data_IF_472562730199
#
_entry.id   IF_472562730199
#
_cell.length_a   1.000
_cell.length_b   1.000
_cell.length_c   1.000
_cell.angle_alpha   90.00
_cell.angle_beta   90.00
_cell.angle_gamma   90.00
#
_symmetry.space_group_name_H-M   'P 1'
#
loop_
_entity.id
_entity.type
_entity.pdbx_description
1 polymer ?
#
# COMPACT_ATOMS: atom_id res chain seq x y z
N UNK A 1 18.03 -8.48 -0.46
CA UNK A 1 18.59 -7.49 -0.67
C UNK A 1 19.40 -6.72 0.88
N UNK A 2 20.52 -6.59 0.58
CA UNK A 2 21.14 -6.74 1.92
C UNK A 2 20.72 -5.39 2.60
N UNK A 3 20.55 -5.09 3.38
CA UNK A 3 19.51 -3.64 4.65
C UNK A 3 21.04 -2.33 4.10
N UNK A 4 22.41 -2.68 4.45
CA UNK A 4 23.09 -1.85 3.98
C UNK A 4 23.56 -1.47 2.40
N UNK A 5 23.01 -2.24 1.23
CA UNK A 5 22.85 -1.81 0.21
C UNK A 5 21.21 -0.77 0.47
N UNK A 6 20.49 -0.97 0.90
CA UNK A 6 19.48 0.27 0.78
C UNK A 6 19.97 1.25 1.72
N UNK A 7 20.62 1.41 2.88
CA UNK A 7 20.78 2.57 3.09
C UNK A 7 22.04 3.82 2.34
N UNK A 8 22.95 2.38 1.45
CA UNK A 8 24.00 3.37 0.80
C UNK A 8 23.23 3.36 -0.12
N UNK A 9 21.90 3.52 -0.92
CA UNK A 9 21.25 3.76 -1.96
C UNK A 9 20.39 5.26 -1.16
N UNK A 10 20.07 5.31 0.07
CA UNK A 10 19.55 6.69 0.93
C UNK A 10 20.15 7.29 1.14
N UNK A 11 21.33 6.78 1.37
CA UNK A 11 22.30 8.36 1.69
C UNK A 11 23.02 8.80 0.65
N UNK A 12 23.29 8.35 -0.73
CA UNK A 12 23.53 8.89 -1.77
C UNK A 12 22.31 9.30 -2.99
N UNK A 13 20.81 9.18 -2.02
CA UNK A 13 19.72 10.28 -3.04
C UNK A 13 19.66 11.14 -2.38
N UNK A 14 19.88 11.37 -0.53
CA UNK A 14 19.74 12.23 0.20
C UNK A 14 20.51 13.04 -0.02
N UNK A 15 22.21 13.17 -0.35
CA UNK A 15 22.80 13.90 -0.59
C UNK A 15 22.73 14.93 -1.93
N UNK A 16 22.02 14.09 -2.91
CA UNK A 16 21.47 14.66 -3.97
C UNK A 16 20.23 16.10 -3.55
N UNK A 17 19.50 15.53 -2.72
CA UNK A 17 18.55 16.42 -2.33
C UNK A 17 18.58 17.65 -1.70
N UNK A 18 18.52 18.64 -2.39
CA UNK A 18 19.08 20.00 -1.95
C UNK A 18 18.15 21.03 -1.46
N UNK A 19 17.92 20.64 0.07
CA UNK A 19 17.12 21.79 0.84
C UNK A 19 17.00 23.09 0.17
N UNK A 20 16.15 23.41 -0.61
CA UNK A 20 16.25 24.50 -1.61
C UNK A 20 15.16 25.72 -0.65
N UNK A 21 15.66 27.02 -1.26
CA UNK A 21 14.82 28.42 -0.60
C UNK A 21 13.33 28.22 -1.16
N UNK A 22 12.07 28.79 -0.51
CA UNK A 22 10.76 28.89 -0.94
C UNK A 22 11.04 29.54 -2.79
N UNK A 23 11.07 28.47 -4.16
CA UNK A 23 11.17 28.41 -5.26
C UNK A 23 10.13 29.20 -5.97
N UNK A 24 10.43 29.48 -7.53
CA UNK A 24 9.68 30.30 -7.96
C UNK A 24 8.80 29.33 -8.87
N UNK A 25 7.91 28.92 -8.79
CA UNK A 25 7.00 28.05 -9.53
C UNK A 25 7.22 27.81 -10.97
N UNK A 26 7.94 27.00 -11.56
CA UNK A 26 7.49 26.62 -12.80
C UNK A 26 6.73 25.76 -13.73
N UNK A 27 6.38 26.14 -14.34
CA UNK A 27 5.21 25.45 -15.70
C UNK A 27 5.81 25.42 -16.79
N UNK A 28 5.99 24.66 -17.21
CA UNK A 28 6.64 23.91 -18.91
C UNK A 28 5.80 24.44 -19.92
N UNK A 29 4.55 24.58 -19.77
CA UNK A 29 3.60 25.69 -20.15
C UNK A 29 3.01 26.80 -19.91
N UNK A 30 3.08 28.01 -21.24
CA UNK A 30 2.76 29.37 -21.07
C UNK A 30 1.17 29.60 -20.57
N UNK A 31 0.49 28.49 -20.51
CA UNK A 31 -0.92 28.93 -19.89
C UNK A 31 -1.48 29.28 -18.93
N UNK A 32 -0.40 28.33 -18.10
CA UNK A 32 -0.10 28.64 -16.24
C UNK A 32 0.27 30.23 -15.65
N UNK A 33 -0.67 30.68 -15.12
CA UNK A 33 -0.09 32.12 -14.06
C UNK A 33 0.38 31.28 -12.85
N UNK A 34 1.21 31.20 -12.64
CA UNK A 34 2.61 31.11 -11.38
C UNK A 34 1.52 31.87 -10.29
N UNK A 35 1.59 31.63 -9.45
CA UNK A 35 1.43 32.32 -8.16
C UNK A 35 2.40 32.34 -7.31
N UNK A 36 3.34 33.32 -7.09
CA UNK A 36 4.39 33.56 -5.79
C UNK A 36 3.61 32.25 -5.00
N UNK A 37 4.77 31.63 -4.41
CA UNK A 37 4.68 30.64 -3.08
C UNK A 37 5.42 31.87 -2.07
N UNK A 38 4.32 32.42 -1.01
CA UNK A 38 4.78 33.64 -0.26
C UNK A 38 4.30 32.93 1.16
N UNK A 39 4.83 32.71 2.33
CA UNK A 39 4.94 32.47 3.47
C UNK A 39 3.73 32.42 4.14
N UNK A 40 3.13 33.91 4.02
CA UNK A 40 1.39 34.31 4.34
C UNK A 40 0.39 33.39 3.61
N UNK A 41 0.59 32.69 2.44
CA UNK A 41 -0.14 32.02 2.11
C UNK A 41 -0.59 30.61 2.45
N UNK A 42 0.21 30.19 3.19
CA UNK A 42 1.23 28.92 4.32
C UNK A 42 0.00 29.09 6.03
N UNK A 43 -0.67 28.43 6.28
CA UNK A 43 -1.03 27.78 7.43
C UNK A 43 -0.05 27.14 8.12
N UNK A 44 0.66 27.75 9.53
CA UNK A 44 1.61 25.92 9.81
C UNK A 44 0.27 24.98 10.66
N UNK A 45 0.79 24.01 10.29
CA UNK A 45 0.15 23.09 11.01
C UNK A 45 0.46 22.91 12.64
N UNK A 46 -0.43 23.31 12.99
CA UNK A 46 -0.16 23.09 14.55
C UNK A 46 0.04 21.99 15.46
N UNK A 47 0.89 21.63 15.87
CA UNK A 47 0.47 20.22 16.85
C UNK A 47 -0.46 20.37 17.76
N UNK A 48 -1.41 19.32 17.82
CA UNK A 48 -2.50 19.03 18.52
C UNK A 48 -1.84 18.11 19.17
N UNK A 49 -1.97 18.14 21.14
CA UNK A 49 -1.85 16.86 21.67
C UNK A 49 -3.71 16.26 21.48
N UNK A 50 -3.40 15.02 21.43
CA UNK A 50 -4.82 14.34 21.23
C UNK A 50 -5.09 12.88 21.52
N UNK A 51 -3.88 12.56 22.04
CA UNK A 51 -3.78 11.12 22.13
C UNK A 51 -4.07 10.54 21.12
N UNK A 52 -4.71 10.46 19.81
CA UNK A 52 -5.21 9.93 19.18
C UNK A 52 -3.99 9.47 18.17
N UNK A 53 -4.34 7.85 17.66
CA UNK A 53 -3.29 7.38 16.51
C UNK A 53 -3.70 7.55 15.20
N UNK A 54 -2.48 7.67 14.16
CA UNK A 54 -3.38 7.17 12.79
C UNK A 54 -3.24 5.89 12.07
N UNK A 55 -3.90 5.06 12.10
CA UNK A 55 -2.93 4.03 11.28
C UNK A 55 -3.54 4.57 9.59
N UNK A 56 -2.40 3.79 8.66
CA UNK A 56 -2.94 4.39 7.25
C UNK A 56 -2.62 2.48 6.68
N UNK A 57 -3.24 2.17 5.91
CA UNK A 57 -3.53 0.69 5.57
C UNK A 57 -3.28 0.92 4.06
N UNK A 58 -2.36 0.07 3.57
CA UNK A 58 -2.46 0.14 2.20
C UNK A 58 -1.98 -1.16 1.18
N UNK A 59 -2.10 -1.74 0.15
CA UNK A 59 -2.48 -3.06 -0.30
C UNK A 59 -2.05 -3.19 -1.66
N UNK A 60 -1.65 -4.34 -2.17
CA UNK A 60 -1.14 -4.49 -3.91
C UNK A 60 -1.05 -5.95 -3.86
N UNK A 61 -1.36 -6.40 -5.07
CA UNK A 61 -1.35 -7.59 -5.57
C UNK A 61 -0.07 -7.63 -6.67
N UNK A 62 0.52 -8.91 -6.57
CA UNK A 62 1.08 -9.03 -8.36
C UNK A 62 0.56 -10.44 -8.57
N UNK A 63 0.53 -10.65 -9.94
CA UNK A 63 0.14 -11.82 -10.39
C UNK A 63 1.70 -12.44 -11.29
N UNK A 64 1.74 -13.51 -10.36
CA UNK A 64 2.86 -14.71 -10.43
C UNK A 64 2.76 -15.54 -12.10
N UNK A 65 1.39 -16.10 -12.04
CA UNK A 65 0.98 -16.35 -13.17
C UNK A 65 -0.68 -16.59 -13.57
N UNK A 66 -0.88 -16.56 -14.53
CA UNK A 66 -2.27 -16.43 -14.87
C UNK A 66 -2.77 -17.73 -16.54
N UNK A 67 -3.70 -17.96 -16.78
CA UNK A 67 -4.35 -18.43 -17.62
C UNK A 67 -6.47 -18.52 -17.75
N UNK A 68 -6.48 -18.92 -18.84
CA UNK A 68 -8.03 -18.38 -18.34
C UNK A 68 -9.09 -19.14 -17.69
N UNK A 69 -8.33 -20.26 -16.89
CA UNK A 69 -9.25 -21.03 -16.15
C UNK A 69 -8.51 -20.74 -14.44
N UNK A 70 -7.23 -19.64 -14.26
CA UNK A 70 -6.75 -19.66 -13.17
C UNK A 70 -5.90 -18.58 -13.12
N UNK A 71 -5.52 -17.88 -11.97
CA UNK A 71 -4.50 -17.21 -11.54
C UNK A 71 -3.91 -16.91 -10.49
N UNK A 72 -2.62 -17.04 -10.23
CA UNK A 72 -1.93 -17.26 -9.13
C UNK A 72 -1.66 -15.97 -8.36
N UNK A 73 -1.46 -15.06 -7.60
CA UNK A 73 -0.57 -13.85 -7.15
C UNK A 73 -0.14 -14.21 -5.98
N UNK A 74 0.34 -12.75 -5.71
CA UNK A 74 1.81 -12.43 -4.68
C UNK A 74 0.86 -11.59 -4.18
N UNK A 75 -0.10 -11.06 -2.54
CA UNK A 75 -1.00 -10.07 -2.29
C UNK A 75 0.21 -9.65 -0.84
N UNK A 76 -0.21 -8.65 -0.68
CA UNK A 76 1.14 -7.77 0.26
C UNK A 76 -0.01 -6.73 0.75
N UNK A 77 -0.07 -6.52 2.03
CA UNK A 77 -0.73 -5.71 2.81
C UNK A 77 0.00 -4.92 3.65
N UNK A 78 -0.28 -3.67 3.84
CA UNK A 78 1.09 -2.94 4.99
C UNK A 78 0.46 -2.00 5.54
N UNK A 79 0.34 -1.75 7.34
CA UNK A 79 0.49 -0.90 8.10
C UNK A 79 1.52 -0.28 8.74
N UNK A 80 0.74 1.16 8.64
CA UNK A 80 2.01 2.27 9.52
C UNK A 80 0.65 2.71 10.93
N UNK A 81 1.56 3.17 11.98
CA UNK A 81 0.66 4.01 12.91
C UNK A 81 1.48 4.91 13.29
N UNK A 82 1.24 6.20 13.23
CA UNK A 82 1.60 7.35 13.64
C UNK A 82 0.65 8.00 14.71
N UNK A 83 1.49 8.63 15.89
CA UNK A 83 1.13 9.28 17.06
C UNK A 83 1.95 10.49 16.60
N UNK A 84 0.89 11.42 16.30
CA UNK A 84 0.87 13.12 15.81
C UNK A 84 2.21 12.81 14.62
N UNK A 85 3.29 13.31 14.55
CA UNK A 85 4.50 13.20 13.57
C UNK A 85 5.16 12.26 13.87
N UNK A 86 5.18 11.23 14.32
CA UNK A 86 5.78 10.22 15.01
C UNK A 86 5.57 8.56 14.53
N UNK A 87 6.34 8.15 13.68
CA UNK A 87 5.82 6.66 13.37
C UNK A 87 5.82 5.96 15.05
N UNK A 88 4.62 4.69 14.94
CA UNK A 88 5.19 3.95 16.09
C UNK A 88 4.74 2.41 15.66
N UNK A 89 5.68 1.97 16.75
CA UNK A 89 6.08 0.21 16.28
C UNK A 89 4.61 -0.23 16.34
N UNK A 90 3.42 -0.90 15.83
CA UNK A 90 2.80 -1.93 16.67
C UNK A 90 3.49 -2.72 17.25
N UNK A 91 2.65 -3.48 18.79
CA UNK A 91 3.26 -4.15 19.54
C UNK A 91 2.80 -5.76 19.05
N UNK A 92 1.36 -5.83 18.46
CA UNK A 92 1.10 -7.10 18.67
C UNK A 92 0.87 -7.62 17.21
N UNK A 93 1.00 -6.74 16.11
CA UNK A 93 0.48 -6.75 14.97
C UNK A 93 1.51 -6.98 13.79
N UNK A 94 1.86 -7.82 13.11
CA UNK A 94 2.74 -7.77 11.63
C UNK A 94 2.39 -6.61 11.12
N UNK A 95 3.25 -5.54 10.86
CA UNK A 95 3.64 -4.12 10.05
C UNK A 95 3.31 -4.63 8.74
N UNK A 96 3.45 -5.73 8.10
CA UNK A 96 3.43 -6.19 6.88
C UNK A 96 2.98 -7.73 6.82
N UNK A 97 1.91 -7.65 5.95
CA UNK A 97 1.12 -9.30 5.78
C UNK A 97 1.24 -9.67 4.58
N UNK A 98 1.84 -10.11 4.38
CA UNK A 98 1.83 -11.52 3.10
C UNK A 98 1.13 -12.90 2.66
N UNK A 99 0.71 -13.21 1.09
CA UNK A 99 -0.16 -14.17 1.49
C UNK A 99 0.10 -14.41 0.05
N UNK A 100 -0.11 -15.99 -0.52
CA UNK A 100 -0.59 -16.17 -2.06
C UNK A 100 -2.58 -16.38 -1.46
N UNK A 101 -2.88 -16.08 -3.50
CA UNK A 101 -3.82 -16.31 -3.32
C UNK A 101 -4.20 -17.13 -5.00
N UNK A 102 -4.81 -18.08 -5.18
CA UNK A 102 -5.11 -18.55 -6.31
C UNK A 102 -6.66 -18.82 -6.30
N UNK A 103 -6.76 -18.26 -7.57
CA UNK A 103 -8.34 -18.48 -8.05
C UNK A 103 -8.22 -18.84 -9.18
N UNK A 104 -9.25 -19.87 -9.31
CA UNK A 104 -9.61 -20.76 -10.44
C UNK A 104 -11.05 -20.79 -10.87
N UNK A 105 -11.33 -20.84 -12.12
CA UNK A 105 -12.85 -21.41 -12.62
C UNK A 105 -13.14 -22.82 -12.38
N UNK A 106 -14.16 -22.93 -11.65
CA UNK A 106 -15.14 -24.21 -11.61
C UNK A 106 -16.70 -24.43 -12.29
N UNK A 107 -16.79 -25.07 -12.95
CA UNK A 107 -18.31 -25.24 -13.58
C UNK A 107 -18.98 -26.20 -12.32
N UNK A 108 -20.05 -25.37 -12.08
CA UNK A 108 -21.27 -25.85 -11.10
C UNK A 108 -22.69 -25.58 -11.58
N UNK A 109 -24.06 -26.40 -10.95
CA UNK A 109 -24.56 -25.78 -11.93
C UNK A 109 -25.40 -24.80 -12.96
N UNK A 110 -24.57 -25.35 -13.88
CA UNK A 110 -24.42 -25.29 -15.16
C UNK A 110 -23.87 -23.61 -15.64
N UNK A 111 -22.77 -23.13 -14.09
CA UNK A 111 -23.12 -22.32 -14.40
C UNK A 111 -21.23 -21.96 -14.13
N UNK A 112 -20.22 -21.16 -14.35
CA UNK A 112 -18.74 -20.17 -14.00
C UNK A 112 -19.00 -20.06 -12.92
N UNK A 113 -18.16 -20.62 -11.78
CA UNK A 113 -17.63 -19.63 -10.71
C UNK A 113 -16.42 -19.74 -10.43
N UNK A 114 -16.07 -18.98 -10.06
CA UNK A 114 -14.16 -18.73 -9.49
C UNK A 114 -14.56 -18.31 -8.14
N UNK A 115 -13.63 -19.90 -7.99
CA UNK A 115 -13.26 -20.14 -5.91
C UNK A 115 -11.73 -19.47 -5.93
N UNK A 116 -11.42 -19.18 -4.77
CA UNK A 116 -9.73 -18.72 -3.92
C UNK A 116 -9.51 -18.93 -3.09
N UNK A 117 -8.45 -20.15 -3.46
CA UNK A 117 -7.59 -20.80 -2.25
C UNK A 117 -6.58 -19.74 -1.52
N UNK A 118 -5.90 -19.31 -0.83
CA UNK A 118 -5.66 -18.52 -0.02
C UNK A 118 -4.13 -18.90 1.42
N UNK A 119 -3.27 -18.61 0.59
CA UNK A 119 -2.05 -19.53 1.84
C UNK A 119 -1.06 -18.73 2.21
N UNK A 120 -1.38 -18.15 3.57
CA UNK A 120 -0.37 -17.18 4.50
C UNK A 120 0.67 -17.51 4.54
N UNK A 121 1.67 -16.42 4.16
CA UNK A 121 3.69 -16.72 4.30
C UNK A 121 3.91 -17.29 5.52
N UNK A 122 2.85 -16.63 6.54
CA UNK A 122 3.28 -17.30 7.55
C UNK A 122 1.68 -17.83 8.65
N UNK A 123 1.64 -18.66 9.26
CA UNK A 123 0.70 -19.20 9.85
C UNK A 123 -0.09 -18.22 10.48
N UNK A 124 0.41 -17.21 11.30
CA UNK A 124 0.18 -16.32 12.18
C UNK A 124 -0.48 -15.16 11.19
N UNK A 125 -0.68 -15.32 10.38
CA UNK A 125 -1.23 -14.26 9.08
C UNK A 125 -2.74 -15.11 9.03
N UNK A 126 -3.09 -15.90 8.74
CA UNK A 126 -3.98 -16.38 8.97
C UNK A 126 -5.39 -15.38 9.49
N UNK A 127 -5.25 -15.28 10.66
CA UNK A 127 -6.03 -14.57 11.54
C UNK A 127 -6.55 -12.64 11.11
N UNK A 128 -5.54 -12.65 9.49
CA UNK A 128 -5.46 -10.90 8.95
C UNK A 128 -5.81 -10.83 7.91
N UNK A 129 -6.17 -11.92 7.08
CA UNK A 129 -6.76 -12.52 5.74
C UNK A 129 -8.04 -12.70 6.00
N UNK A 130 -9.04 -12.45 4.43
CA UNK A 130 -10.29 -12.42 4.02
C UNK A 130 -10.25 -14.24 4.29
N UNK A 131 -11.39 -14.91 4.61
CA UNK A 131 -11.89 -15.68 4.46
C UNK A 131 -12.05 -16.10 2.96
N UNK A 132 -11.87 -17.57 2.51
CA UNK A 132 -11.62 -17.93 1.21
C UNK A 132 -13.54 -18.01 0.42
N UNK A 133 -14.62 -17.98 1.79
CA UNK A 133 -15.86 -17.98 1.32
C UNK A 133 -16.36 -16.73 0.61
N UNK A 134 -15.37 -15.54 1.66
CA UNK A 134 -16.08 -14.36 0.80
C UNK A 134 -15.26 -13.87 -0.44
N UNK A 135 -14.23 -14.92 -0.47
CA UNK A 135 -13.48 -15.03 -2.38
C UNK A 135 -14.15 -15.50 -3.56
N UNK A 136 -15.51 -16.41 -3.21
CA UNK A 136 -16.40 -17.05 -4.13
C UNK A 136 -17.36 -16.24 -4.68
N UNK A 137 -17.55 -16.02 -6.23
CA UNK A 137 -18.00 -15.78 -6.56
C UNK A 137 -18.73 -16.25 -8.04
N UNK A 138 -19.98 -15.98 -8.24
CA UNK A 138 -20.54 -16.36 -10.02
C UNK A 138 -20.08 -15.27 -11.09
N UNK A 139 -19.66 -16.23 -12.34
CA UNK A 139 -19.68 -15.19 -13.54
C UNK A 139 -20.25 -13.98 -13.78
N UNK A 140 -21.38 -14.45 -13.10
CA UNK A 140 -23.13 -13.21 -13.11
C UNK A 140 -22.94 -12.52 -11.98
N UNK A 141 -22.19 -12.63 -11.04
CA UNK A 141 -22.27 -11.52 -9.91
C UNK A 141 -21.58 -10.24 -10.14
N UNK A 142 -22.64 -9.01 -10.61
CA UNK A 142 -22.53 -7.94 -10.53
C UNK A 142 -22.67 -6.68 -9.66
#
# INVERSE_FOLDING_TARGET
MSIETLRQIVNKLNAQIKESRLGKPFFGQSQYNPHSLKPENFSPIKHVESGRRFAFLDGGNQEIIGAPNFSIQINRIYFCIFDGDKRVSPENIPNKIEFFSATYSVFRDRQVHYDTIILPLEDSYANYIPSEVDLSFNSVDR
#
